data_IF_274388679630
#
_entry.id   IF_274388679630
#
_cell.length_a   1.000
_cell.length_b   1.000
_cell.length_c   1.000
_cell.angle_alpha   90.00
_cell.angle_beta   90.00
_cell.angle_gamma   90.00
#
_symmetry.space_group_name_H-M   'P 1'
#
loop_
_entity.id
_entity.type
_entity.pdbx_description
1 polymer ?
#
# COMPACT_ATOMS: atom_id res chain seq x y z
N UNK A 1 -4.18 16.06 2.16
CA UNK A 1 -4.32 15.29 1.67
C UNK A 1 -5.14 14.16 2.28
N UNK A 2 -6.15 13.67 1.91
CA UNK A 2 -7.30 12.61 2.17
C UNK A 2 -6.77 11.43 2.21
N UNK A 3 -6.83 10.18 3.08
CA UNK A 3 -7.09 8.95 2.76
C UNK A 3 -8.13 8.10 2.54
N UNK A 4 -8.23 7.44 1.21
CA UNK A 4 -9.80 6.80 1.21
C UNK A 4 -9.56 5.23 0.90
N UNK A 5 -9.92 4.06 2.05
CA UNK A 5 -9.75 2.71 1.38
C UNK A 5 -10.89 2.38 0.70
N UNK A 6 -10.21 1.29 -0.32
CA UNK A 6 -11.09 0.98 -1.47
C UNK A 6 -11.78 -0.54 -0.91
N UNK A 7 -13.30 -0.80 -1.04
CA UNK A 7 -13.75 -1.95 -0.44
C UNK A 7 -12.79 -3.51 -0.10
N UNK A 8 -11.82 -3.07 -1.18
CA UNK A 8 -11.29 -4.83 -0.86
C UNK A 8 -10.28 -4.18 -0.05
N UNK A 9 -9.86 -3.19 0.29
CA UNK A 9 -8.34 -3.13 0.95
C UNK A 9 -9.01 -3.11 2.38
N UNK A 10 -10.71 -2.55 2.82
CA UNK A 10 -10.75 -3.02 3.88
C UNK A 10 -11.13 -4.67 4.34
N UNK A 11 -11.54 -5.35 3.05
CA UNK A 11 -11.86 -6.72 3.67
C UNK A 11 -10.65 -7.39 3.20
N UNK A 12 -9.55 -6.97 2.81
CA UNK A 12 -7.85 -7.56 2.89
C UNK A 12 -7.55 -7.24 4.40
N UNK A 13 -8.08 -6.05 4.88
CA UNK A 13 -6.99 -5.95 6.09
C UNK A 13 -8.14 -6.80 7.45
N UNK A 14 -9.45 -7.00 6.83
CA UNK A 14 -9.85 -7.48 8.27
C UNK A 14 -9.14 -8.66 8.26
N UNK A 15 -8.55 -9.70 6.97
CA UNK A 15 -8.01 -11.25 6.81
C UNK A 15 -6.69 -11.03 7.27
N UNK A 16 -5.54 -9.94 7.49
CA UNK A 16 -4.21 -9.95 7.19
C UNK A 16 -4.19 -9.18 9.09
N UNK A 17 -3.21 -10.13 9.04
CA UNK A 17 -2.51 -9.95 10.33
C UNK A 17 -1.34 -9.31 10.15
N UNK A 18 -1.03 -8.43 10.34
CA UNK A 18 0.43 -7.64 10.73
C UNK A 18 1.09 -7.60 11.68
N UNK A 19 2.45 -8.01 11.38
CA UNK A 19 2.96 -8.28 12.73
C UNK A 19 3.13 -6.60 13.09
N UNK A 20 3.88 -6.17 14.58
CA UNK A 20 4.10 -5.15 15.07
C UNK A 20 4.82 -4.23 14.19
N UNK A 21 6.12 -4.75 13.73
CA UNK A 21 6.91 -4.42 12.78
C UNK A 21 6.26 -3.98 11.43
N UNK A 22 5.57 -4.38 10.84
CA UNK A 22 4.70 -4.21 9.79
C UNK A 22 4.01 -2.60 9.99
N UNK A 23 3.22 -3.30 10.93
CA UNK A 23 2.18 -2.41 11.24
C UNK A 23 2.39 -0.77 11.21
N UNK A 24 3.71 -0.84 12.23
CA UNK A 24 4.79 0.71 12.22
C UNK A 24 5.13 1.21 11.12
N UNK A 25 5.84 0.27 9.84
CA UNK A 25 6.08 0.74 8.63
C UNK A 25 4.65 1.02 7.88
N UNK A 26 3.47 0.49 8.17
CA UNK A 26 2.24 1.18 7.12
C UNK A 26 2.00 2.62 7.91
N UNK A 27 2.16 2.85 9.08
CA UNK A 27 1.77 4.00 10.00
C UNK A 27 2.89 4.95 9.35
N UNK A 28 3.90 4.83 9.21
CA UNK A 28 4.98 5.50 8.82
C UNK A 28 5.36 5.79 7.63
N UNK A 29 5.05 5.23 6.74
CA UNK A 29 4.54 5.14 5.01
C UNK A 29 3.49 6.10 4.64
N UNK A 30 2.43 5.84 5.24
CA UNK A 30 1.33 6.26 4.79
C UNK A 30 1.45 7.58 5.32
N UNK A 31 1.94 8.07 6.39
CA UNK A 31 1.92 9.26 7.00
C UNK A 31 3.12 10.17 5.82
N UNK A 32 3.86 9.71 5.34
CA UNK A 32 4.81 10.30 4.29
C UNK A 32 4.23 10.58 2.99
N UNK A 33 3.75 9.59 2.88
CA UNK A 33 2.66 9.63 1.80
C UNK A 33 1.15 11.09 1.34
N UNK A 34 0.79 10.94 2.51
CA UNK A 34 -0.12 12.20 3.14
C UNK A 34 0.61 13.68 3.31
N UNK A 35 1.82 13.32 3.86
CA UNK A 35 2.65 14.82 3.48
C UNK A 35 3.25 15.09 2.30
N UNK A 36 3.12 14.16 1.13
CA UNK A 36 3.51 14.75 -0.01
C UNK A 36 5.37 13.94 -0.37
N UNK A 37 5.42 12.98 0.57
CA UNK A 37 7.02 12.53 1.03
C UNK A 37 7.16 11.39 -0.24
N UNK A 38 8.44 11.69 -0.12
CA UNK A 38 8.73 9.99 -0.85
C UNK A 38 9.02 8.74 0.31
N UNK A 39 9.14 8.06 -0.34
CA UNK A 39 8.89 6.66 0.56
C UNK A 39 10.71 5.68 0.66
N UNK A 40 11.25 5.75 2.01
CA UNK A 40 12.35 5.10 1.86
C UNK A 40 12.78 4.07 0.51
N UNK A 41 13.61 4.09 0.32
CA UNK A 41 13.83 2.79 -0.72
C UNK A 41 13.90 1.30 -0.12
N UNK A 42 14.01 1.24 1.39
CA UNK A 42 13.28 -0.26 1.56
C UNK A 42 11.95 -0.42 1.58
N UNK A 43 11.30 0.46 1.20
CA UNK A 43 9.95 0.33 0.80
C UNK A 43 9.71 -0.45 -0.66
N UNK A 44 11.19 -0.25 -1.38
CA UNK A 44 10.73 -0.33 -2.67
C UNK A 44 8.98 -0.24 -3.39
N UNK A 45 9.11 1.27 -3.35
CA UNK A 45 7.99 1.96 -3.68
C UNK A 45 7.91 1.77 -5.35
N UNK A 46 7.12 1.41 -6.23
CA UNK A 46 7.28 2.12 -7.66
C UNK A 46 6.50 1.06 -7.97
N UNK A 47 5.78 1.57 -9.62
CA UNK A 47 4.74 1.51 -10.53
C UNK A 47 4.29 0.34 -11.07
N UNK A 48 3.15 0.02 -11.40
CA UNK A 48 2.85 -1.29 -11.72
C UNK A 48 2.16 -1.59 -12.86
N UNK A 49 3.02 -2.99 -13.56
CA UNK A 49 1.96 -2.64 -15.25
C UNK A 49 1.24 -3.65 -15.13
N UNK A 50 0.28 -3.61 -16.75
CA UNK A 50 -0.56 -4.76 -16.03
C UNK A 50 -1.95 -4.48 -15.98
N UNK A 51 -2.48 -5.77 -14.97
CA UNK A 51 -3.93 -5.18 -14.60
C UNK A 51 -3.93 -4.09 -13.11
N UNK A 52 -2.65 -3.88 -12.99
CA UNK A 52 -2.69 -2.48 -12.01
C UNK A 52 -2.03 -1.52 -12.71
N UNK A 53 -1.77 -1.32 -13.83
CA UNK A 53 -1.41 -0.08 -14.41
C UNK A 53 -1.90 1.21 -13.97
N UNK A 54 -1.03 2.21 -13.54
CA UNK A 54 -1.35 3.37 -12.94
C UNK A 54 -1.98 3.14 -11.67
N UNK A 55 -1.37 2.39 -11.16
CA UNK A 55 -1.20 2.33 -9.56
C UNK A 55 0.26 1.88 -8.91
N UNK A 56 0.10 1.85 -7.30
CA UNK A 56 1.85 1.54 -6.93
C UNK A 56 1.91 0.56 -6.31
N UNK A 57 3.17 0.24 -5.76
CA UNK A 57 2.81 -0.67 -4.61
C UNK A 57 4.38 -0.56 -3.51
N UNK A 58 4.43 -0.46 -2.21
CA UNK A 58 5.36 -0.83 -1.33
C UNK A 58 5.07 -1.59 -0.48
N UNK A 59 6.33 -2.42 -0.37
CA UNK A 59 6.34 -3.11 0.97
C UNK A 59 6.68 -3.23 1.95
N UNK A 60 5.91 -3.84 3.24
CA UNK A 60 6.02 -3.70 4.34
C UNK A 60 7.09 -4.18 5.10
N UNK A 61 6.78 -5.59 4.92
CA UNK A 61 8.22 -6.39 5.46
C UNK A 61 8.04 -8.31 4.67
N UNK A 62 8.81 -8.87 4.96
CA UNK A 62 8.74 -9.42 3.82
C UNK A 62 7.99 -9.53 2.57
N UNK A 63 6.82 -10.58 2.29
CA UNK A 63 6.14 -10.51 1.12
C UNK A 63 4.76 -9.80 1.66
N UNK A 64 4.79 -9.29 2.03
CA UNK A 64 3.70 -8.21 2.46
C UNK A 64 4.01 -6.76 1.65
N UNK A 65 2.66 -6.60 0.80
CA UNK A 65 3.06 -5.17 -0.01
C UNK A 65 1.33 -4.60 0.21
N UNK A 66 1.41 -3.44 0.27
CA UNK A 66 0.22 -2.30 -0.25
C UNK A 66 0.18 -2.07 -1.48
N UNK A 67 -1.16 -2.20 -2.84
CA UNK A 67 -1.33 -1.31 -3.58
C UNK A 67 -2.27 -0.14 -3.41
N UNK A 68 -1.19 1.26 -4.17
CA UNK A 68 -2.18 2.18 -3.82
C UNK A 68 -2.31 3.13 -5.11
N UNK A 69 -2.54 4.51 -5.23
CA UNK A 69 -2.33 5.71 -6.07
C UNK A 69 -3.01 7.12 -5.39
N UNK A 70 -2.29 7.65 -5.80
CA UNK A 70 -2.53 9.44 -5.41
C UNK A 70 -3.07 9.67 -6.67
N UNK A 71 -4.81 10.62 -6.65
CA UNK A 71 -5.20 10.93 -7.44
C UNK A 71 -5.98 12.35 -7.16
N UNK A 72 -5.54 13.47 -7.54
CA UNK A 72 -5.65 14.91 -7.20
C UNK A 72 -4.84 15.17 -5.59
N UNK A 73 -5.89 15.38 -4.57
CA UNK A 73 -5.37 15.38 -3.34
C UNK A 73 -5.69 14.02 -2.41
N UNK A 74 -5.73 12.97 -2.73
CA UNK A 74 -6.49 11.61 -2.21
C UNK A 74 -5.55 10.46 -2.83
N UNK A 75 -4.84 10.06 -1.26
CA UNK A 75 -4.28 8.81 -0.96
C UNK A 75 -5.34 7.53 -1.49
N UNK A 76 -5.78 6.51 -2.13
CA UNK A 76 -6.20 5.77 -2.28
C UNK A 76 -5.86 4.30 -2.34
N UNK A 77 -5.81 3.12 -1.09
CA UNK A 77 -5.65 2.24 -0.47
C UNK A 77 -6.45 1.23 -1.53
N UNK A 78 -5.97 0.46 -2.22
CA UNK A 78 -6.76 -0.76 -3.28
C UNK A 78 -6.70 -1.90 -2.30
N UNK A 79 -5.44 -2.17 -2.44
CA UNK A 79 -5.06 -3.91 -1.64
C UNK A 79 -4.00 -4.13 -0.99
N UNK A 80 -4.06 -4.71 -0.18
CA UNK A 80 -3.21 -5.51 0.87
C UNK A 80 -2.75 -6.74 0.77
N UNK A 81 -1.88 -7.44 0.77
CA UNK A 81 -1.56 -8.80 0.60
C UNK A 81 -0.10 -9.14 0.10
N UNK A 82 -0.47 -10.57 -0.15
CA UNK A 82 1.38 -11.00 -0.06
C UNK A 82 1.35 -11.01 -1.68
N UNK A 83 1.95 -11.10 -2.45
CA UNK A 83 2.45 -11.61 -3.98
C UNK A 83 1.56 -12.70 -4.49
N UNK A 84 1.60 -13.43 -3.84
CA UNK A 84 0.61 -14.50 -4.65
C UNK A 84 -0.79 -14.36 -4.48
N UNK A 85 -1.35 -14.11 -3.11
CA UNK A 85 -2.48 -12.70 -3.14
C UNK A 85 -3.02 -12.20 -4.11
N UNK A 86 -2.06 -11.34 -4.43
CA UNK A 86 -2.39 -9.89 -5.57
C UNK A 86 -2.21 -10.16 -6.92
N UNK A 87 -1.09 -11.30 -7.21
CA UNK A 87 -1.17 -11.26 -8.76
C UNK A 87 -1.03 -12.97 -8.75
N UNK A 88 -2.10 -13.22 -8.80
CA UNK A 88 -2.35 -14.27 -9.30
C UNK A 88 -1.70 -14.95 -10.93
#
# INVERSE_FOLDING_TARGET
MTLQRHKNYKKDELKTKLTDEQYSKLIRYLSLLLRGEALPNESLDHSLQGEYKGFREFHLSGDMLIIYTIVEDTLYLLRMGTHSQLFK
#
